data_IF_850496754017
#
_entry.id   IF_850496754017
#
_cell.length_a   1.000
_cell.length_b   1.000
_cell.length_c   1.000
_cell.angle_alpha   90.00
_cell.angle_beta   90.00
_cell.angle_gamma   90.00
#
_symmetry.space_group_name_H-M   'P 1'
#
loop_
_entity.id
_entity.type
_entity.pdbx_description
1 polymer ?
#
# COMPACT_ATOMS: atom_id res chain seq x y z
N UNK A 1 13.29 18.53 0.07
CA UNK A 1 14.65 17.76 0.66
C UNK A 1 14.89 16.17 0.19
N UNK A 2 14.52 15.23 0.64
CA UNK A 2 14.30 14.13 0.57
C UNK A 2 14.86 13.70 -0.83
N UNK A 3 13.65 14.01 -1.81
CA UNK A 3 13.56 13.54 -3.06
C UNK A 3 14.63 14.30 -4.09
N UNK A 4 15.14 15.45 -3.78
CA UNK A 4 15.79 16.04 -4.37
C UNK A 4 17.38 15.76 -4.10
N UNK A 5 17.70 15.26 -2.58
CA UNK A 5 18.98 14.70 -2.57
C UNK A 5 19.34 13.18 -2.88
N UNK A 6 18.44 12.20 -3.23
CA UNK A 6 18.11 11.16 -3.86
C UNK A 6 18.63 11.78 -5.52
N UNK A 7 17.91 12.38 -6.05
CA UNK A 7 18.55 12.85 -7.67
C UNK A 7 19.60 13.25 -7.75
N UNK A 8 20.22 13.84 -6.99
CA UNK A 8 22.36 14.32 -7.29
C UNK A 8 22.71 13.19 -6.64
N UNK A 9 22.35 11.85 -6.44
CA UNK A 9 22.84 10.92 -5.92
C UNK A 9 24.05 10.43 -5.68
N UNK A 10 24.65 11.72 -4.61
CA UNK A 10 25.64 11.89 -4.02
C UNK A 10 25.76 11.62 -2.27
N UNK A 11 24.46 11.46 -1.86
CA UNK A 11 24.49 11.44 -0.52
C UNK A 11 23.51 10.02 -0.38
N UNK A 12 23.85 9.42 0.79
CA UNK A 12 23.04 7.94 1.44
C UNK A 12 22.31 8.67 1.86
N UNK A 13 20.50 8.19 1.57
CA UNK A 13 19.31 8.77 2.35
C UNK A 13 18.99 8.16 3.15
N UNK A 14 18.41 8.11 4.43
CA UNK A 14 17.52 7.04 5.24
C UNK A 14 16.08 7.85 5.41
N UNK A 15 15.44 7.63 5.57
CA UNK A 15 13.34 8.23 5.82
C UNK A 15 13.06 6.88 6.61
N UNK A 16 12.86 7.30 7.88
CA UNK A 16 12.62 6.25 8.56
C UNK A 16 11.85 6.32 10.18
N UNK A 17 11.05 5.71 10.45
CA UNK A 17 10.36 5.91 11.96
C UNK A 17 10.50 5.28 12.73
N UNK A 18 10.09 5.25 14.27
CA UNK A 18 10.15 4.38 15.07
C UNK A 18 9.54 3.27 15.16
N UNK A 19 8.32 3.16 13.81
CA UNK A 19 7.61 2.23 13.27
C UNK A 19 7.56 1.10 12.56
N UNK A 20 9.36 1.32 12.17
CA UNK A 20 9.64 0.20 11.58
C UNK A 20 11.74 0.14 12.00
N UNK A 21 11.76 -0.22 13.36
CA UNK A 21 13.02 -0.25 14.06
C UNK A 21 14.44 -0.94 13.24
N UNK A 22 13.88 -2.16 12.98
CA UNK A 22 14.81 -2.66 12.53
C UNK A 22 15.47 -2.17 11.00
N UNK A 23 14.26 -1.48 9.96
CA UNK A 23 14.93 -0.33 8.74
C UNK A 23 15.47 1.11 9.30
N UNK A 24 14.80 1.71 10.38
CA UNK A 24 15.43 2.18 11.29
C UNK A 24 17.01 2.25 11.38
N UNK A 25 17.25 1.01 12.61
CA UNK A 25 18.53 0.75 13.23
C UNK A 25 19.40 0.19 11.99
N UNK A 26 18.92 -0.29 10.88
CA UNK A 26 20.02 -1.37 10.17
C UNK A 26 20.85 0.00 8.96
N UNK A 27 19.39 1.07 8.24
CA UNK A 27 19.88 2.48 8.12
C UNK A 27 20.52 3.17 8.40
N UNK A 28 20.32 3.30 9.90
CA UNK A 28 21.49 4.00 10.75
C UNK A 28 22.72 3.40 10.93
N UNK A 29 22.72 2.29 11.21
CA UNK A 29 24.13 1.83 10.52
C UNK A 29 24.74 1.95 9.77
N UNK A 30 23.95 1.69 8.48
CA UNK A 30 24.35 1.64 7.11
C UNK A 30 25.06 3.08 6.65
N UNK A 31 24.70 4.19 6.91
CA UNK A 31 24.58 5.41 6.55
C UNK A 31 25.66 6.01 7.00
N UNK A 32 25.60 5.74 8.44
CA UNK A 32 27.13 5.85 9.49
C UNK A 32 28.32 5.67 9.44
N UNK A 33 28.23 4.35 8.21
CA UNK A 33 29.42 3.91 8.34
C UNK A 33 30.02 3.83 6.64
N UNK A 34 29.51 5.12 5.82
CA UNK A 34 29.78 5.69 4.52
C UNK A 34 30.91 6.49 4.86
N UNK A 35 31.88 6.79 3.95
CA UNK A 35 32.97 8.16 4.13
C UNK A 35 31.65 8.98 3.02
N UNK A 36 30.86 8.74 2.59
CA UNK A 36 30.33 10.09 1.97
C UNK A 36 29.16 10.77 2.66
N UNK A 37 28.50 12.30 2.37
CA UNK A 37 27.11 12.51 2.75
C UNK A 37 26.23 11.74 3.39
N UNK A 38 25.23 12.10 4.25
CA UNK A 38 24.43 11.24 4.72
C UNK A 38 23.01 12.17 5.45
N UNK A 39 21.71 11.75 4.29
CA UNK A 39 20.76 12.35 4.68
C UNK A 39 19.49 11.75 5.98
N UNK A 40 19.20 11.70 6.97
CA UNK A 40 18.87 11.02 8.32
C UNK A 40 17.49 12.00 8.25
N UNK A 41 16.04 11.46 7.75
CA UNK A 41 14.88 11.91 7.72
C UNK A 41 14.39 11.03 8.33
N UNK A 42 13.69 11.51 9.99
CA UNK A 42 13.27 10.34 10.70
C UNK A 42 12.05 11.10 11.60
N UNK A 43 10.94 10.17 11.24
CA UNK A 43 9.55 10.45 11.80
C UNK A 43 9.34 10.28 13.64
N UNK A 44 9.06 10.72 14.26
CA UNK A 44 9.14 10.81 15.83
C UNK A 44 7.43 11.27 15.90
N UNK A 45 6.73 9.94 16.07
CA UNK A 45 5.21 10.23 16.14
C UNK A 45 4.96 10.75 17.76
N UNK A 46 3.57 11.64 17.38
CA UNK A 46 3.32 12.53 18.56
C UNK A 46 3.12 11.79 19.55
N UNK A 47 2.66 12.03 20.67
CA UNK A 47 1.83 11.55 22.17
C UNK A 47 0.30 10.92 21.69
N UNK A 48 0.27 9.86 21.72
CA UNK A 48 -1.15 9.25 21.55
C UNK A 48 -1.29 8.92 19.97
N UNK A 49 -0.58 9.43 19.34
CA UNK A 49 0.01 8.52 17.64
C UNK A 49 0.09 7.24 17.79
N UNK A 50 -0.73 6.39 16.81
CA UNK A 50 -0.06 4.73 16.57
C UNK A 50 1.05 5.20 15.33
N UNK A 51 2.29 4.46 15.90
CA UNK A 51 3.54 4.54 14.96
C UNK A 51 3.13 4.02 13.65
N UNK A 52 2.19 3.27 13.35
CA UNK A 52 2.65 2.74 12.07
C UNK A 52 1.41 4.30 11.20
N UNK A 53 0.65 4.89 11.54
CA UNK A 53 0.11 5.37 10.78
C UNK A 53 0.71 6.57 9.62
N UNK A 54 1.46 6.99 9.98
CA UNK A 54 2.19 8.48 9.02
C UNK A 54 3.25 6.95 8.09
N UNK A 55 3.18 5.90 8.21
CA UNK A 55 3.44 4.90 7.08
C UNK A 55 2.55 4.08 5.99
N UNK A 56 1.59 3.81 6.98
CA UNK A 56 -0.05 3.46 6.54
C UNK A 56 -0.39 4.59 5.20
N UNK A 57 -0.22 5.19 5.54
CA UNK A 57 -1.17 6.75 4.81
C UNK A 57 -0.08 7.28 4.32
N UNK A 58 1.09 6.68 3.57
CA UNK A 58 2.36 6.81 3.10
C UNK A 58 2.40 8.60 3.31
N UNK A 59 2.13 9.50 4.52
CA UNK A 59 2.95 10.80 4.80
C UNK A 59 4.14 10.83 4.90
N UNK A 60 4.82 9.52 5.58
CA UNK A 60 6.11 9.15 5.86
C UNK A 60 6.75 7.89 5.34
N UNK A 61 6.34 7.12 3.97
CA UNK A 61 7.32 6.51 3.71
C UNK A 61 8.43 5.84 4.46
N UNK A 62 8.73 4.97 4.53
CA UNK A 62 10.00 4.18 4.56
C UNK A 62 10.69 4.72 3.40
N UNK A 63 12.25 4.53 3.32
CA UNK A 63 12.91 4.41 1.92
C UNK A 63 14.67 4.73 2.84
N UNK A 64 15.47 3.82 2.06
CA UNK A 64 16.57 3.74 1.44
C UNK A 64 17.07 4.19 0.62
N UNK A 65 18.28 5.15 0.26
CA UNK A 65 18.58 4.92 -0.97
C UNK A 65 20.38 5.10 -0.71
N UNK A 66 20.56 4.43 -1.40
CA UNK A 66 21.82 4.55 -2.02
C UNK A 66 23.30 4.29 -2.58
N UNK A 67 23.58 5.34 -2.54
CA UNK A 67 24.18 5.91 -4.20
C UNK A 67 25.55 5.19 -4.56
N UNK A 68 26.23 4.12 -3.91
CA UNK A 68 27.05 3.52 -4.01
C UNK A 68 26.90 2.24 -4.63
N UNK A 69 25.56 2.04 -4.49
CA UNK A 69 25.08 0.64 -5.46
C UNK A 69 25.09 0.97 -6.87
N UNK A 70 25.83 0.13 -7.41
CA UNK A 70 25.77 -0.25 -9.47
C UNK A 70 24.66 -0.42 -9.54
N UNK A 71 24.11 1.12 -10.50
CA UNK A 71 23.07 0.25 -11.40
C UNK A 71 21.83 1.28 -11.68
N UNK A 72 20.87 0.78 -11.70
CA UNK A 72 19.36 1.88 -11.99
C UNK A 72 19.38 2.73 -10.79
N UNK A 73 18.56 3.78 -11.08
CA UNK A 73 17.97 4.56 -9.67
C UNK A 73 17.09 3.60 -9.37
N UNK A 74 16.72 3.25 -9.42
CA UNK A 74 15.22 1.54 -8.72
C UNK A 74 16.26 1.05 -8.34
N UNK A 75 17.53 0.21 -8.37
CA UNK A 75 18.17 -0.54 -7.41
C UNK A 75 18.80 0.12 -6.34
N UNK A 76 19.15 1.42 -6.53
CA UNK A 76 19.43 2.39 -5.11
C UNK A 76 18.00 2.82 -4.25
N UNK A 77 17.07 2.71 -4.68
CA UNK A 77 16.00 3.27 -3.89
C UNK A 77 15.18 1.93 -2.98
N UNK A 78 15.41 1.63 -2.00
CA UNK A 78 14.54 0.60 -0.97
C UNK A 78 13.45 0.75 -0.58
N UNK A 79 12.11 0.23 -0.55
CA UNK A 79 11.05 0.59 -0.18
C UNK A 79 10.42 -0.47 0.79
N UNK A 80 11.60 -1.71 1.20
CA UNK A 80 11.03 -2.47 1.75
C UNK A 80 10.13 -2.48 2.86
N UNK A 81 10.63 -0.79 3.49
CA UNK A 81 10.19 -0.52 5.03
C UNK A 81 8.80 -0.44 5.19
N UNK A 82 7.99 -0.41 3.69
CA UNK A 82 6.87 -0.27 3.83
C UNK A 82 5.79 -1.21 4.02
N UNK A 83 4.77 -1.38 4.10
CA UNK A 83 3.99 -2.50 4.41
C UNK A 83 3.40 -2.87 3.09
N UNK A 84 3.68 -4.41 2.11
CA UNK A 84 3.14 -4.35 1.29
C UNK A 84 1.81 -4.77 0.70
N UNK A 85 1.37 -4.21 -0.43
CA UNK A 85 -0.23 -5.08 -0.76
C UNK A 85 -0.57 -6.07 -0.86
N UNK A 86 0.36 -7.13 -0.42
CA UNK A 86 -0.35 -8.34 0.46
C UNK A 86 -0.19 -8.80 1.91
N UNK A 87 0.96 -7.96 2.57
CA UNK A 87 0.45 -7.70 4.20
C UNK A 87 -0.88 -6.65 4.35
N UNK A 88 -1.84 -5.95 3.80
CA UNK A 88 -2.91 -5.73 3.63
C UNK A 88 -4.07 -6.85 3.86
N UNK A 89 -3.73 -7.88 2.98
CA UNK A 89 -4.97 -8.70 2.80
C UNK A 89 -4.60 -10.08 3.78
N UNK A 90 -3.33 -10.44 4.13
CA UNK A 90 -2.88 -11.30 5.30
C UNK A 90 -3.10 -11.10 6.27
N UNK A 91 -3.62 -9.90 6.90
CA UNK A 91 -3.84 -9.88 8.38
C UNK A 91 -5.45 -10.35 8.75
N UNK A 92 -5.98 -10.20 7.70
CA UNK A 92 -7.42 -11.02 7.42
C UNK A 92 -7.57 -12.63 7.05
N UNK A 93 -6.28 -12.94 7.43
CA UNK A 93 -6.56 -14.55 6.71
C UNK A 93 -5.38 -15.30 8.16
N UNK A 94 -5.23 -15.18 8.76
CA UNK A 94 -3.81 -15.64 9.56
C UNK A 94 -4.83 -15.87 11.14
N UNK A 95 -5.90 -15.92 11.01
CA UNK A 95 -6.28 -16.59 12.45
C UNK A 95 -7.76 -17.22 12.29
N UNK A 96 -7.49 -18.18 11.91
CA UNK A 96 -8.13 -19.57 11.96
C UNK A 96 -8.62 -19.71 13.15
N UNK A 97 -9.18 -19.32 13.97
CA UNK A 97 -10.38 -19.30 15.41
C UNK A 97 -11.39 -18.30 15.33
N UNK A 98 -12.20 -18.60 15.18
CA UNK A 98 -13.65 -17.81 15.18
C UNK A 98 -13.49 -16.88 16.71
N UNK A 99 -12.98 -15.95 16.57
CA UNK A 99 -13.24 -15.22 17.40
C UNK A 99 -14.10 -13.64 16.75
N UNK A 100 -15.08 -13.65 17.12
CA UNK A 100 -15.35 -12.38 16.65
C UNK A 100 -15.23 -11.17 16.98
N UNK A 101 -13.76 -10.66 16.02
CA UNK A 101 -13.29 -9.51 16.20
C UNK A 101 -13.67 -9.01 15.25
N UNK A 102 -14.51 -7.24 15.44
CA UNK A 102 -15.00 -6.70 13.92
C UNK A 102 -14.22 -6.98 12.95
N UNK A 103 -14.38 -7.04 11.93
CA UNK A 103 -13.96 -6.82 10.67
C UNK A 103 -13.22 -5.29 10.75
N UNK A 104 -12.07 -4.93 11.00
CA UNK A 104 -11.60 -3.72 10.90
C UNK A 104 -11.34 -3.78 9.43
N UNK A 105 -12.21 -3.30 7.91
CA UNK A 105 -11.67 -3.29 6.59
C UNK A 105 -10.67 -1.71 7.07
N UNK A 106 -9.52 -2.68 7.10
CA UNK A 106 -8.14 -1.63 6.52
C UNK A 106 -8.19 -1.18 5.20
N UNK A 107 -8.64 -0.36 4.56
CA UNK A 107 -8.45 0.45 3.82
C UNK A 107 -7.33 1.16 3.95
N UNK A 108 -6.44 0.82 3.01
CA UNK A 108 -5.27 1.63 2.99
C UNK A 108 -5.37 3.45 3.88
N UNK A 109 -4.77 3.35 4.47
CA UNK A 109 -4.72 4.73 5.26
C UNK A 109 -4.39 5.68 4.44
N UNK A 110 -5.48 6.73 3.96
CA UNK A 110 -4.96 7.92 3.71
C UNK A 110 -4.62 9.30 4.36
N UNK A 111 -4.00 9.69 3.27
CA UNK A 111 -3.50 11.45 4.20
C UNK A 111 -4.61 12.35 5.53
N UNK A 112 -5.85 11.85 5.08
CA UNK A 112 -7.25 12.62 5.86
C UNK A 112 -7.58 11.93 6.70
N UNK A 113 -7.24 10.19 7.35
CA UNK A 113 -7.25 10.05 8.58
C UNK A 113 -6.03 10.00 9.41
N UNK A 114 -4.97 10.08 8.35
CA UNK A 114 -3.66 10.48 9.80
C UNK A 114 -4.25 12.01 9.62
N UNK A 115 -4.00 12.97 9.19
CA UNK A 115 -4.70 14.07 9.76
C UNK A 115 -5.77 14.19 10.60
N UNK A 116 -6.59 13.50 10.40
CA UNK A 116 -7.79 13.60 11.85
C UNK A 116 -7.31 13.87 12.52
N UNK A 117 -6.32 12.78 13.49
CA UNK A 117 -5.99 13.14 14.65
C UNK A 117 -5.54 14.01 15.34
N UNK A 118 -5.32 15.11 14.40
CA UNK A 118 -4.60 15.99 15.03
C UNK A 118 -5.49 17.54 14.75
N UNK A 119 -5.33 17.79 15.53
CA UNK A 119 -6.12 19.44 16.09
C UNK A 119 -5.76 20.81 15.07
N UNK A 120 -4.22 20.48 14.59
CA UNK A 120 -4.19 21.15 13.14
C UNK A 120 -4.97 21.42 12.39
N UNK A 121 -5.50 19.90 12.18
CA UNK A 121 -6.58 20.11 10.53
C UNK A 121 -8.26 19.56 11.20
N UNK A 122 -8.34 19.94 12.25
CA UNK A 122 -9.63 19.78 12.53
C UNK A 122 -10.92 20.53 11.73
N UNK A 123 -10.28 21.74 11.23
CA UNK A 123 -11.55 22.76 10.98
C UNK A 123 -11.19 22.23 9.00
N UNK A 124 -11.11 20.59 8.34
CA UNK A 124 -11.05 20.52 7.12
C UNK A 124 -12.00 19.58 7.14
N UNK A 125 -12.22 18.85 8.42
CA UNK A 125 -13.39 17.93 8.29
C UNK A 125 -15.03 18.15 9.48
N UNK A 126 -15.57 17.79 8.46
CA UNK A 126 -16.97 17.99 8.91
C UNK A 126 -17.96 16.78 9.08
N UNK A 127 -18.78 16.72 9.75
CA UNK A 127 -19.93 15.38 10.02
C UNK A 127 -20.51 15.37 9.01
N UNK A 128 -20.39 14.18 8.18
CA UNK A 128 -20.90 13.75 6.84
C UNK A 128 -22.32 13.51 6.56
N UNK A 129 -23.14 14.59 6.13
CA UNK A 129 -24.38 14.16 5.79
C UNK A 129 -25.29 13.21 5.37
N UNK A 130 -26.09 12.49 5.88
CA UNK A 130 -26.42 10.90 5.26
C UNK A 130 -27.37 11.27 4.17
N UNK A 131 -27.70 12.59 3.38
CA UNK A 131 -28.80 12.67 2.39
C UNK A 131 -27.53 13.05 1.20
N UNK A 132 -25.88 12.96 1.35
CA UNK A 132 -25.39 13.53 0.16
C UNK A 132 -25.53 12.39 -0.87
N UNK A 133 -25.51 12.94 -2.22
CA UNK A 133 -25.49 12.23 -3.37
C UNK A 133 -24.33 11.34 -3.66
N UNK A 134 -24.40 10.47 -4.19
CA UNK A 134 -23.08 9.50 -4.44
C UNK A 134 -21.83 9.52 -3.36
N UNK A 135 -22.33 9.39 -2.26
CA UNK A 135 -21.14 9.32 -1.36
C UNK A 135 -20.05 7.84 -2.14
N UNK A 136 -18.76 8.62 -1.80
CA UNK A 136 -17.14 7.58 -1.71
C UNK A 136 -16.16 7.37 -0.50
N UNK A 137 -15.73 6.56 -0.22
CA UNK A 137 -14.77 6.55 0.45
C UNK A 137 -13.20 7.09 -0.19
N UNK A 138 -12.55 8.13 0.54
CA UNK A 138 -11.85 8.72 -0.20
C UNK A 138 -10.34 7.78 -0.59
N UNK A 139 -10.23 6.80 -0.07
CA UNK A 139 -9.12 5.78 -0.56
C UNK A 139 -9.75 5.23 -2.08
N UNK A 140 -10.98 4.95 -2.13
CA UNK A 140 -11.30 4.54 -3.84
C UNK A 140 -11.43 5.85 -4.68
N UNK A 141 -11.81 7.13 -4.14
CA UNK A 141 -12.28 8.73 -4.82
C UNK A 141 -10.45 8.88 -5.69
N UNK A 142 -9.65 8.69 -4.77
CA UNK A 142 -8.10 9.11 -5.51
C UNK A 142 -8.03 8.04 -6.72
N UNK A 143 -8.14 7.31 -6.43
CA UNK A 143 -8.44 5.94 -7.58
C UNK A 143 -9.01 6.23 -9.26
N UNK A 144 -10.03 7.07 -8.89
CA UNK A 144 -10.73 7.96 -10.20
C UNK A 144 -10.14 9.03 -10.92
N UNK A 145 -10.44 8.46 -12.16
CA UNK A 145 -10.51 9.70 -13.05
C UNK A 145 -11.20 11.25 -12.71
N UNK A 146 -10.86 12.34 -13.40
CA UNK A 146 -11.45 13.45 -13.10
C UNK A 146 -12.54 13.84 -13.63
N UNK A 147 -13.13 12.84 -14.55
CA UNK A 147 -14.61 12.98 -14.98
C UNK A 147 -15.79 11.94 -13.70
N UNK A 148 -15.41 11.09 -13.23
CA UNK A 148 -15.65 10.07 -12.35
C UNK A 148 -15.55 11.01 -10.75
N UNK A 149 -14.44 11.59 -10.33
CA UNK A 149 -14.18 12.11 -9.29
C UNK A 149 -15.39 13.38 -9.58
N UNK A 150 -16.13 14.18 -10.36
CA UNK A 150 -16.98 14.81 -10.39
C UNK A 150 -18.19 15.05 -10.30
N UNK A 151 -18.22 13.37 -10.22
CA UNK A 151 -19.63 12.79 -9.97
C UNK A 151 -20.04 12.40 -8.34
N UNK A 152 -18.96 12.26 -7.57
CA UNK A 152 -18.61 11.81 -6.43
C UNK A 152 -18.44 12.56 -5.44
N UNK A 153 -18.84 12.83 -4.06
CA UNK A 153 -18.18 13.68 -3.30
C UNK A 153 -17.73 12.26 -1.86
N UNK A 154 -16.07 12.78 -2.08
CA UNK A 154 -15.39 11.84 -0.87
C UNK A 154 -15.46 12.12 0.33
N UNK A 155 -15.42 11.26 1.48
CA UNK A 155 -15.79 10.84 3.08
C UNK A 155 -14.50 10.18 3.47
N UNK A 156 -14.51 10.02 4.90
CA UNK A 156 -13.74 9.26 5.61
C UNK A 156 -14.22 8.67 6.51
N UNK A 157 -14.19 7.42 6.72
CA UNK A 157 -14.90 6.70 8.07
C UNK A 157 -13.83 6.50 9.19
N UNK A 158 -14.45 7.20 10.34
CA UNK A 158 -13.72 6.95 11.68
C UNK A 158 -14.41 6.08 12.83
N UNK A 159 -13.16 5.24 12.77
CA UNK A 159 -13.64 4.38 14.07
C UNK A 159 -13.18 4.55 15.26
N UNK A 160 -14.11 5.23 16.21
CA UNK A 160 -13.87 6.05 17.74
C UNK A 160 -14.86 4.89 18.53
N UNK A 161 -14.23 4.47 19.83
CA UNK A 161 -14.85 3.56 20.98
C UNK A 161 -16.33 2.27 20.32
N UNK A 162 -15.65 2.07 19.05
CA UNK A 162 -16.53 0.87 18.10
C UNK A 162 -17.98 1.79 17.78
N UNK A 163 -18.13 3.20 17.24
CA UNK A 163 -18.69 3.69 16.69
C UNK A 163 -18.06 4.03 15.28
N UNK A 164 -18.75 3.85 14.23
CA UNK A 164 -17.82 4.22 12.81
C UNK A 164 -18.81 5.97 12.90
N UNK A 165 -18.04 6.84 12.44
CA UNK A 165 -18.44 8.27 12.27
C UNK A 165 -17.84 8.36 10.29
N UNK A 166 -18.68 8.89 9.90
CA UNK A 166 -18.36 9.53 8.45
C UNK A 166 -18.01 10.80 8.87
N UNK A 167 -16.90 11.20 7.90
CA UNK A 167 -16.24 12.71 7.68
C UNK A 167 -16.39 13.19 6.73
N UNK A 168 -17.43 14.47 6.32
CA UNK A 168 -16.63 15.09 4.72
C UNK A 168 -15.38 15.96 5.09
N UNK A 169 -15.20 16.30 3.97
CA UNK A 169 -13.17 16.57 3.64
C UNK A 169 -13.37 18.09 2.88
N UNK A 170 -12.64 19.06 3.73
CA UNK A 170 -12.40 20.12 2.69
C UNK A 170 -12.09 19.65 1.34
N UNK A 171 -11.93 20.73 0.20
CA UNK A 171 -10.81 20.96 -1.03
C UNK A 171 -9.68 20.47 -0.51
N UNK A 172 -9.13 21.28 0.49
CA UNK A 172 -7.68 21.50 0.46
C UNK A 172 -7.42 19.97 1.04
N UNK A 173 -7.92 19.54 2.08
CA UNK A 173 -7.45 18.20 2.28
C UNK A 173 -7.94 16.90 1.13
N UNK A 174 -8.54 17.06 0.70
CA UNK A 174 -8.67 16.19 -1.05
C UNK A 174 -7.61 16.02 -1.66
N UNK A 175 -7.05 17.66 -2.15
CA UNK A 175 -5.86 17.75 -2.77
C UNK A 175 -4.79 17.01 -2.12
N UNK A 176 -4.62 17.92 -0.77
CA UNK A 176 -3.64 16.99 0.08
C UNK A 176 -3.36 15.90 0.22
N UNK A 177 -4.30 15.09 0.05
CA UNK A 177 -4.54 13.13 0.37
C UNK A 177 -4.11 12.49 -1.27
N UNK A 178 -4.45 13.70 -1.87
CA UNK A 178 -4.19 13.46 -3.66
C UNK A 178 -2.77 13.33 -3.92
N UNK A 179 -2.20 14.65 -3.70
CA UNK A 179 -0.47 15.16 -3.96
C UNK A 179 0.29 13.78 -2.61
N UNK A 180 0.00 13.23 -1.50
CA UNK A 180 0.62 12.49 -1.32
C UNK A 180 0.54 10.86 -1.79
N UNK A 181 -0.64 10.64 -2.42
CA UNK A 181 -0.82 9.35 -2.97
C UNK A 181 0.39 9.51 -4.70
N UNK A 182 -0.04 10.75 -4.90
CA UNK A 182 0.97 10.71 -5.92
C UNK A 182 2.36 10.84 -5.82
N UNK A 183 3.01 11.00 -4.98
CA UNK A 183 4.43 11.12 -4.07
C UNK A 183 4.38 9.78 -3.93
N UNK A 184 3.67 8.82 -3.38
CA UNK A 184 3.86 7.31 -3.58
C UNK A 184 4.00 6.90 -4.67
N UNK A 185 3.10 7.01 -5.63
CA UNK A 185 3.03 6.30 -6.66
C UNK A 185 4.56 6.93 -7.48
N UNK A 186 4.72 7.58 -7.44
CA UNK A 186 6.26 8.63 -7.77
C UNK A 186 6.89 7.47 -7.43
N UNK A 187 7.79 7.18 -5.93
CA UNK A 187 7.78 6.09 -5.47
C UNK A 187 8.34 4.76 -5.28
N UNK A 188 7.21 4.18 -6.04
CA UNK A 188 6.94 3.28 -6.88
C UNK A 188 7.58 3.14 -7.96
N UNK A 189 7.29 4.10 -9.22
CA UNK A 189 7.79 4.05 -10.73
C UNK A 189 9.33 4.57 -10.17
N UNK A 190 10.26 5.48 -9.72
CA UNK A 190 11.59 5.18 -9.29
C UNK A 190 11.89 4.17 -8.73
N UNK A 191 11.93 3.48 -7.76
CA UNK A 191 11.57 2.12 -7.44
C UNK A 191 11.58 1.14 -8.36
N UNK A 192 10.85 0.86 -9.41
CA UNK A 192 10.55 -0.10 -10.55
C UNK A 192 9.31 -0.83 -10.77
N UNK A 193 8.64 -1.00 -9.13
CA UNK A 193 7.75 -1.54 -9.19
C UNK A 193 6.47 -1.89 -9.33
N UNK A 194 6.26 0.14 -10.30
CA UNK A 194 5.16 0.39 -10.95
C UNK A 194 5.68 0.78 -11.91
N UNK A 195 5.71 0.04 -13.53
CA UNK A 195 5.78 0.94 -14.86
C UNK A 195 5.29 0.16 -15.44
N UNK A 196 5.10 0.56 -16.86
CA UNK A 196 4.14 0.68 -18.31
C UNK A 196 4.69 -1.29 -18.47
N UNK A 197 6.03 -1.49 -18.22
CA UNK A 197 6.61 -3.03 -18.18
C UNK A 197 6.53 -3.67 -17.39
N UNK A 198 6.41 -3.76 -16.30
CA UNK A 198 5.86 -4.63 -15.09
C UNK A 198 4.81 -4.80 -15.08
N UNK A 199 3.56 -3.77 -15.34
CA UNK A 199 2.08 -3.98 -15.78
C UNK A 199 1.86 -5.00 -16.77
N UNK A 200 2.80 -5.01 -18.06
CA UNK A 200 2.75 -5.89 -19.37
C UNK A 200 3.32 -6.93 -19.05
N UNK A 201 3.90 -7.10 -18.58
CA UNK A 201 4.95 -8.44 -18.18
C UNK A 201 3.88 -9.14 -16.82
N UNK A 202 3.49 -8.74 -16.24
CA UNK A 202 2.34 -9.17 -14.99
C UNK A 202 1.34 -9.43 -16.06
N UNK A 203 1.02 -9.06 -16.53
CA UNK A 203 -0.66 -9.46 -17.30
C UNK A 203 -0.02 -10.70 -18.12
N UNK A 204 1.11 -10.75 -18.43
CA UNK A 204 1.50 -11.87 -19.47
C UNK A 204 1.77 -13.24 -18.31
N UNK A 205 2.79 -12.80 -17.67
CA UNK A 205 2.64 -14.02 -16.57
C UNK A 205 1.43 -14.51 -15.95
N UNK A 206 0.49 -13.57 -15.85
CA UNK A 206 -0.54 -13.95 -15.40
C UNK A 206 -1.73 -15.02 -16.48
N UNK A 207 -1.26 -14.68 -17.73
CA UNK A 207 -1.96 -15.34 -19.08
C UNK A 207 -1.49 -16.37 -19.05
N UNK A 208 -0.44 -16.80 -19.04
CA UNK A 208 0.57 -17.97 -18.90
C UNK A 208 0.16 -19.09 -17.82
N UNK A 209 0.47 -18.17 -17.13
CA UNK A 209 -0.12 -18.61 -15.46
C UNK A 209 -2.06 -19.80 -15.93
N UNK A 210 -2.46 -19.02 -16.18
CA UNK A 210 -3.85 -19.48 -16.26
C UNK A 210 -4.33 -19.98 -17.16
N UNK A 211 -3.41 -20.29 -18.19
CA UNK A 211 -3.49 -21.34 -19.29
C UNK A 211 -2.39 -22.49 -18.98
N UNK A 212 -1.56 -22.73 -18.29
CA UNK A 212 -0.89 -23.96 -17.36
C UNK A 212 -1.79 -23.98 -16.20
N UNK A 213 -2.60 -23.81 -15.89
CA UNK A 213 -3.97 -23.86 -15.24
C UNK A 213 -4.70 -25.02 -15.41
N UNK A 214 -4.88 -23.91 -16.62
CA UNK A 214 -6.21 -24.84 -17.80
C UNK A 214 -5.85 -26.19 -18.45
N UNK A 215 -4.67 -26.10 -18.79
CA UNK A 215 -4.04 -27.75 -19.18
C UNK A 215 -3.93 -28.31 -18.17
N UNK A 216 -3.52 -28.54 -17.16
CA UNK A 216 -3.48 -29.21 -16.11
C UNK A 216 -4.87 -29.97 -15.30
N UNK A 217 -5.81 -28.54 -15.71
CA UNK A 217 -7.02 -29.52 -15.09
C UNK A 217 -7.91 -30.30 -16.62
N UNK A 218 -7.04 -29.93 -17.09
CA UNK A 218 -7.74 -30.81 -18.55
C UNK A 218 -6.84 -32.57 -18.85
N UNK A 219 -5.79 -32.27 -17.97
CA UNK A 219 -4.84 -33.63 -17.84
C UNK A 219 -5.83 -34.57 -16.74
N UNK A 220 -5.94 -33.58 -15.77
CA UNK A 220 -6.36 -34.54 -14.53
C UNK A 220 -8.30 -35.21 -14.85
N UNK A 221 -8.73 -34.13 -15.54
CA UNK A 221 -10.10 -34.91 -16.21
C UNK A 221 -10.01 -35.77 -17.15
N UNK A 222 -9.21 -35.90 -18.33
CA UNK A 222 -8.74 -37.22 -18.67
C UNK A 222 -8.08 -38.62 -18.27
N UNK A 223 -7.50 -38.03 -17.33
CA UNK A 223 -6.86 -39.12 -16.20
C UNK A 223 -7.90 -39.81 -15.59
N UNK A 224 -8.88 -39.04 -15.08
CA UNK A 224 -9.96 -39.17 -13.90
C UNK A 224 -11.04 -40.15 -14.93
N UNK A 225 -11.28 -39.68 -16.06
CA UNK A 225 -12.11 -39.95 -17.11
C UNK A 225 -11.65 -42.16 -17.50
N UNK A 226 -10.39 -41.61 -17.96
CA UNK A 226 -9.78 -42.86 -18.18
C UNK A 226 -9.84 -43.89 -17.32
N UNK A 227 -9.36 -43.66 -15.64
CA UNK A 227 -9.88 -44.63 -14.69
C UNK A 227 -11.28 -44.85 -14.44
N UNK A 228 -12.21 -44.21 -14.53
CA UNK A 228 -13.53 -44.61 -14.42
C UNK A 228 -13.92 -45.39 -15.53
N UNK A 229 -13.33 -45.23 -16.71
CA UNK A 229 -13.60 -46.63 -17.92
C UNK A 229 -12.93 -47.17 -17.42
N UNK A 230 -11.84 -47.64 -17.11
CA UNK A 230 -11.39 -48.98 -16.37
C UNK A 230 -12.61 -49.87 -15.49
N UNK A 231 -12.78 -48.45 -14.26
CA UNK A 231 -13.37 -49.55 -13.46
C UNK A 231 -14.75 -50.37 -14.34
N UNK A 232 -15.43 -49.49 -14.94
CA UNK A 232 -16.71 -49.91 -15.23
C UNK A 232 -15.93 -50.76 -16.29
N UNK A 233 -15.35 -51.49 -17.04
CA UNK A 233 -14.83 -52.14 -17.66
C UNK A 233 -14.35 -53.68 -16.56
N UNK A 234 -13.91 -53.46 -15.41
CA UNK A 234 -13.85 -54.29 -14.39
C UNK A 234 -15.25 -54.61 -13.75
N UNK A 235 -16.10 -54.15 -13.79
CA UNK A 235 -17.51 -54.07 -13.47
C UNK A 235 -18.08 -55.35 -13.98
N UNK A 236 -17.97 -54.87 -15.25
CA UNK A 236 -18.70 -55.87 -16.88
C UNK A 236 -18.26 -57.20 -16.60
N UNK A 237 -16.69 -57.77 -15.89
CA UNK A 237 -16.37 -58.54 -16.43
C UNK A 237 -16.56 -59.86 -14.87
#
# INVERSE_FOLDING_TARGET
PVLETMLDRQAFVLQSSLATPEHLYSGLVEGLRRPGPALFHLHAPLPGEAPGRALESHVFPALRFDPEICGTFGLLLDLSGNPGPSQQAVVAEKNGEEEDLPEQNLSPGTFAEWAFQRDAYAVHFQEFQQETANPLELSEYLGLDADQQAARVPFISITLDGETNRYGLSEVMIQASFLIAEHWKLLLELNGTVTPFTEKLREQLKQELEEEHQNEIEELRRDYDQRMQQQEQEWLT
#
